data_IF_010239118244
#
_entry.id   IF_010239118244
#
_cell.length_a   1.000
_cell.length_b   1.000
_cell.length_c   1.000
_cell.angle_alpha   90.00
_cell.angle_beta   90.00
_cell.angle_gamma   90.00
#
_symmetry.space_group_name_H-M   'P 1'
#
loop_
_entity.id
_entity.type
_entity.pdbx_description
1 polymer ?
#
# COMPACT_ATOMS: atom_id res chain seq x y z
N UNK A 1 8.08 -7.12 7.38
CA UNK A 1 6.82 -7.26 6.95
C UNK A 1 6.22 -8.50 6.50
N UNK A 2 5.19 -9.22 6.98
CA UNK A 2 4.34 -10.46 6.68
C UNK A 2 3.20 -10.07 5.53
N UNK A 3 3.18 -10.80 4.88
CA UNK A 3 1.94 -10.72 3.53
C UNK A 3 0.65 -11.12 4.38
N UNK A 4 -0.52 -10.38 4.78
CA UNK A 4 -1.53 -11.10 4.74
C UNK A 4 -2.98 -10.67 4.39
N UNK A 5 -4.05 -11.43 4.48
CA UNK A 5 -5.45 -11.40 3.62
C UNK A 5 -5.81 -10.15 4.09
N UNK A 6 -6.05 -9.43 2.86
CA UNK A 6 -6.86 -8.05 2.71
C UNK A 6 -7.71 -7.47 3.36
N UNK A 7 -8.67 -8.57 3.75
CA UNK A 7 -10.20 -8.36 4.92
C UNK A 7 -10.02 -7.95 6.27
N UNK A 8 -8.36 -7.88 6.30
CA UNK A 8 -8.08 -7.46 7.95
C UNK A 8 -7.91 -5.68 8.02
N UNK A 9 -7.73 -5.21 6.56
CA UNK A 9 -7.28 -3.98 6.59
C UNK A 9 -8.25 -2.93 6.37
N UNK A 10 -9.24 -2.77 7.32
CA UNK A 10 -10.74 -2.08 7.37
C UNK A 10 -11.01 -0.64 7.52
N UNK A 11 -10.07 -0.27 8.14
CA UNK A 11 -10.44 1.22 8.01
C UNK A 11 -8.84 1.88 8.10
N UNK A 12 -8.74 2.62 7.02
CA UNK A 12 -7.33 3.29 6.74
C UNK A 12 -7.36 5.09 6.14
N UNK A 13 -6.26 5.25 6.47
CA UNK A 13 -5.75 6.58 6.18
C UNK A 13 -4.78 6.25 5.05
N UNK A 14 -4.78 7.37 3.71
CA UNK A 14 -4.30 7.70 2.85
C UNK A 14 -2.65 7.94 3.68
N UNK A 15 -1.14 7.30 3.26
CA UNK A 15 -0.45 7.61 3.81
C UNK A 15 0.58 8.47 3.09
N UNK A 16 0.61 8.02 1.71
CA UNK A 16 1.53 8.47 1.05
C UNK A 16 0.94 7.64 -0.56
N UNK A 17 1.46 8.35 -2.09
CA UNK A 17 1.61 7.71 -3.19
C UNK A 17 3.13 6.87 -3.68
N UNK A 18 3.36 5.93 -3.76
CA UNK A 18 4.55 5.41 -4.02
C UNK A 18 4.51 5.09 -5.77
N UNK A 19 5.68 5.01 -5.98
CA UNK A 19 6.46 5.18 -7.61
C UNK A 19 6.53 3.79 -7.64
N UNK A 20 5.74 2.82 -7.75
CA UNK A 20 5.94 1.23 -7.95
C UNK A 20 4.45 0.41 -8.75
N UNK A 21 5.47 -0.01 -9.28
CA UNK A 21 4.84 -0.86 -10.79
C UNK A 21 3.96 -1.88 -10.30
N UNK A 22 2.87 -2.64 -10.89
CA UNK A 22 2.14 -3.70 -10.92
C UNK A 22 3.08 -4.72 -10.74
N UNK A 23 4.16 -4.76 -12.06
CA UNK A 23 5.06 -5.77 -12.53
C UNK A 23 5.97 -6.43 -10.87
N UNK A 24 6.41 -5.14 -10.60
CA UNK A 24 7.32 -4.85 -9.91
C UNK A 24 6.81 -5.43 -8.47
N UNK A 25 5.59 -5.04 -8.01
CA UNK A 25 4.79 -5.32 -6.71
C UNK A 25 4.89 -6.62 -6.81
N UNK A 26 4.07 -7.46 -8.15
CA UNK A 26 3.85 -8.63 -8.24
C UNK A 26 5.07 -9.96 -8.12
N UNK A 27 6.37 -9.26 -8.50
CA UNK A 27 7.42 -9.86 -8.82
C UNK A 27 8.30 -10.05 -7.05
N UNK A 28 7.90 -9.38 -5.82
CA UNK A 28 8.62 -9.18 -5.07
C UNK A 28 6.85 -9.50 -3.88
N UNK A 29 5.87 -10.09 -4.06
CA UNK A 29 4.79 -9.87 -3.15
C UNK A 29 3.68 -11.32 -3.49
N UNK A 30 3.80 -11.37 -4.93
CA UNK A 30 2.63 -12.48 -5.68
C UNK A 30 2.00 -12.03 -6.22
N UNK A 31 0.64 -12.17 -6.90
CA UNK A 31 -0.37 -11.61 -6.94
C UNK A 31 -1.31 -10.81 -6.28
N UNK A 32 -1.74 -9.74 -6.88
CA UNK A 32 -2.74 -9.07 -5.61
C UNK A 32 -3.88 -9.62 -5.31
N UNK A 33 -4.27 -8.84 -4.16
CA UNK A 33 -5.88 -9.72 -4.09
C UNK A 33 -6.62 -8.21 -4.96
N UNK A 34 -7.69 -9.26 -5.46
CA UNK A 34 -8.80 -7.62 -6.12
C UNK A 34 -9.89 -7.62 -5.12
N UNK A 35 -9.88 -6.50 -4.24
CA UNK A 35 -10.98 -5.84 -3.31
C UNK A 35 -11.84 -4.71 -4.19
N UNK A 36 -12.73 -4.50 -3.59
CA UNK A 36 -13.96 -3.58 -4.09
C UNK A 36 -14.40 -2.48 -3.32
N UNK A 37 -14.66 -1.50 -3.37
CA UNK A 37 -15.45 -0.12 -2.94
C UNK A 37 -15.98 0.26 -3.74
N UNK A 38 -17.03 1.55 -3.57
CA UNK A 38 -17.62 2.22 -4.31
C UNK A 38 -17.57 3.10 -5.86
N UNK A 39 -16.06 2.95 -5.86
CA UNK A 39 -14.98 3.09 -6.51
C UNK A 39 -14.69 2.46 -8.13
N UNK A 40 -15.05 0.80 -7.67
CA UNK A 40 -15.11 -0.16 -8.29
C UNK A 40 -13.65 -1.24 -7.52
N UNK A 41 -12.85 -2.11 -8.56
CA UNK A 41 -11.90 -2.97 -8.62
C UNK A 41 -10.21 -2.36 -8.04
N UNK A 42 -10.11 -2.86 -7.18
CA UNK A 42 -8.43 -2.50 -6.85
C UNK A 42 -7.53 -3.79 -6.45
N UNK A 43 -6.51 -3.51 -7.35
CA UNK A 43 -5.13 -4.40 -7.01
C UNK A 43 -4.71 -3.96 -5.29
N UNK A 44 -4.85 -5.01 -4.29
CA UNK A 44 -4.64 -4.47 -3.12
C UNK A 44 -3.80 -5.86 -2.58
N UNK A 45 -2.04 -4.92 -2.11
CA UNK A 45 -1.44 -5.27 -1.14
C UNK A 45 -1.28 -5.32 0.49
N UNK A 46 -2.22 -6.08 1.36
CA UNK A 46 -1.82 -5.48 2.90
C UNK A 46 -1.13 -6.54 3.61
N UNK A 47 -0.08 -5.98 4.33
CA UNK A 47 0.92 -6.56 5.20
C UNK A 47 0.79 -6.36 6.56
N UNK A 48 1.19 -7.47 7.49
CA UNK A 48 1.62 -6.55 8.88
C UNK A 48 2.78 -6.12 9.05
N UNK A 49 3.19 -4.53 9.21
CA UNK A 49 4.94 -4.74 9.67
C UNK A 49 4.83 -5.37 11.10
N UNK A 50 6.55 -5.07 11.27
CA UNK A 50 7.22 -5.69 12.50
C UNK A 50 6.40 -5.37 13.90
N UNK A 51 5.74 -3.61 14.02
CA UNK A 51 5.22 -3.48 15.18
C UNK A 51 3.62 -3.71 15.73
N UNK A 52 3.44 -4.19 13.98
CA UNK A 52 1.95 -5.01 14.00
C UNK A 52 0.93 -4.40 13.39
N UNK A 53 1.37 -3.13 13.25
CA UNK A 53 0.30 -2.35 12.32
C UNK A 53 -0.24 -2.71 10.85
N UNK A 54 -1.06 -2.46 10.28
CA UNK A 54 -1.62 -3.02 9.24
C UNK A 54 -1.32 -1.69 8.29
N UNK A 55 -0.58 -2.06 6.75
CA UNK A 55 -0.47 -1.46 5.67
C UNK A 55 -0.99 -2.02 4.46
N UNK A 56 -1.43 -1.40 3.81
CA UNK A 56 -1.63 -1.58 2.29
C UNK A 56 -1.56 -1.17 1.00
N UNK A 57 -0.89 -1.53 -0.04
CA UNK A 57 -0.45 -0.97 -1.45
C UNK A 57 -2.11 -1.20 -2.23
N UNK A 58 -2.67 0.34 -2.49
CA UNK A 58 -4.19 -0.04 -3.69
C UNK A 58 -3.93 0.64 -4.64
N UNK A 59 -4.09 0.10 -5.72
CA UNK A 59 -4.10 0.63 -7.21
C UNK A 59 -5.62 0.51 -6.99
N UNK A 60 -6.28 1.21 -8.20
CA UNK A 60 -7.55 0.66 -9.54
C UNK A 60 -6.91 -0.15 -10.22
N UNK A 61 -8.05 -0.70 -10.60
CA UNK A 61 -7.40 -1.57 -11.81
C UNK A 61 -7.69 -1.13 -12.79
N UNK A 62 -8.50 -0.47 -13.15
CA UNK A 62 -9.36 -0.25 -14.50
C UNK A 62 -8.87 1.73 -14.80
N UNK A 63 -9.02 2.58 -14.07
CA UNK A 63 -9.04 3.88 -14.29
C UNK A 63 -7.78 4.54 -13.99
N UNK A 64 -6.46 3.05 -13.52
CA UNK A 64 -5.02 4.16 -12.61
C UNK A 64 -4.63 5.51 -13.46
N UNK A 65 -4.62 6.24 -12.28
CA UNK A 65 -4.54 7.87 -13.10
C UNK A 65 -2.96 8.11 -13.31
N UNK A 66 -1.95 7.16 -12.78
CA UNK A 66 -0.55 7.34 -12.93
C UNK A 66 -0.19 6.02 -12.64
N UNK A 67 0.92 5.63 -13.05
CA UNK A 67 1.81 4.20 -12.48
C UNK A 67 1.87 4.75 -11.11
N UNK A 68 1.45 3.54 -10.11
CA UNK A 68 2.08 3.69 -8.66
C UNK A 68 0.94 3.09 -7.93
N UNK A 69 0.94 3.53 -6.54
CA UNK A 69 0.46 2.84 -5.46
C UNK A 69 -0.13 3.88 -4.37
N UNK A 70 -1.15 3.76 -3.98
CA UNK A 70 -0.94 4.38 -2.07
C UNK A 70 -0.99 3.55 -1.34
N UNK A 71 -0.54 3.78 -0.79
CA UNK A 71 0.33 3.26 0.48
C UNK A 71 -1.07 3.90 1.62
N UNK A 72 -1.96 2.66 2.44
CA UNK A 72 -2.53 3.16 3.19
C UNK A 72 -2.67 2.60 4.42
N UNK A 73 -3.06 2.79 5.91
CA UNK A 73 -2.85 2.03 6.92
C UNK A 73 -3.26 2.71 7.96
N UNK A 74 -3.99 1.46 8.90
CA UNK A 74 -4.64 1.80 10.32
C UNK A 74 -3.97 2.89 11.39
N UNK A 75 -2.91 2.89 11.14
CA UNK A 75 -1.86 3.47 12.23
C UNK A 75 -1.82 4.87 11.74
N UNK A 76 -0.79 5.66 12.47
CA UNK A 76 0.00 6.94 12.26
C UNK A 76 0.17 7.04 10.92
N UNK A 77 -0.21 7.73 9.86
CA UNK A 77 1.04 8.15 8.63
C UNK A 77 2.66 8.39 8.72
N UNK A 78 2.70 9.77 9.71
CA UNK A 78 4.43 9.77 10.16
C UNK A 78 5.22 8.83 10.88
N UNK A 79 4.02 7.69 11.05
CA UNK A 79 5.03 6.30 11.53
C UNK A 79 5.28 5.56 10.96
N UNK A 80 3.70 4.99 9.99
CA UNK A 80 3.89 3.57 9.13
C UNK A 80 4.78 4.16 8.14
N UNK A 81 4.73 5.25 6.84
CA UNK A 81 5.34 5.50 6.11
C UNK A 81 7.36 5.06 5.93
N UNK A 82 7.88 5.38 7.30
CA UNK A 82 9.28 5.22 7.50
C UNK A 82 9.88 3.97 7.62
N UNK A 83 8.59 3.28 8.52
CA UNK A 83 8.81 1.64 8.60
C UNK A 83 8.28 0.73 7.58
N UNK A 84 7.31 1.02 6.76
CA UNK A 84 6.87 0.58 5.60
C UNK A 84 8.12 0.49 4.43
N UNK A 85 8.88 1.59 4.39
CA UNK A 85 9.66 1.63 3.70
C UNK A 85 10.87 1.10 3.99
N UNK A 86 11.63 0.75 4.99
CA UNK A 86 12.30 0.06 5.66
C UNK A 86 12.52 -1.42 5.64
N UNK A 87 11.16 -1.56 5.75
CA UNK A 87 10.78 -2.87 5.44
C UNK A 87 10.60 -3.53 4.04
N UNK A 88 10.01 -2.99 2.83
CA UNK A 88 9.86 -3.06 1.61
C UNK A 88 11.27 -2.59 0.84
N UNK A 89 12.37 -2.48 1.51
CA UNK A 89 13.76 -2.10 0.65
C UNK A 89 13.42 -1.17 0.16
N UNK A 90 12.68 0.15 0.17
CA UNK A 90 12.69 1.59 -0.59
C UNK A 90 13.37 2.49 -0.34
N UNK A 91 13.95 3.36 -0.67
CA UNK A 91 14.40 4.60 -0.72
C UNK A 91 13.22 5.52 -0.58
N UNK A 92 13.54 6.43 -0.03
CA UNK A 92 12.46 7.77 -0.01
C UNK A 92 12.51 8.47 -1.22
N UNK A 93 12.66 8.33 -2.18
CA UNK A 93 12.92 8.88 -3.38
C UNK A 93 11.84 8.16 -3.80
N UNK A 94 11.39 6.87 -3.65
CA UNK A 94 9.92 6.24 -4.10
C UNK A 94 8.96 7.27 -3.60
N UNK A 95 8.89 8.32 -3.01
CA UNK A 95 7.41 8.76 -1.95
C UNK A 95 7.27 9.90 -3.48
N UNK A 96 6.10 9.41 -4.42
CA UNK A 96 5.78 10.40 -4.74
C UNK A 96 4.77 12.06 -4.10
N UNK A 97 3.98 11.42 -2.99
CA UNK A 97 3.39 12.24 -2.36
C UNK A 97 3.13 11.97 -1.25
N UNK A 98 2.69 12.47 -0.12
CA UNK A 98 2.63 12.20 1.51
C UNK A 98 1.02 12.86 1.93
N UNK A 99 0.52 12.28 2.57
CA UNK A 99 -0.93 12.23 3.32
C UNK A 99 -0.82 12.93 4.43
N UNK A 100 -0.90 13.85 4.82
CA UNK A 100 -0.84 13.96 6.75
C UNK A 100 -2.19 14.13 6.89
N UNK A 101 -2.72 12.70 7.65
CA UNK A 101 -3.62 12.52 8.46
C UNK A 101 -3.90 13.26 9.18
#
# INVERSE_FOLDING_TARGET
MERVDAALLRRNAQVAYLDLSTEEAVRRWGEPEVTWDDLGPWNTFVFRLADGTLAGLVREVENAPKPGYFLISDGDPAEVLPVFLSEADFDEGRVLERYPG
#
